data_IF_916871016073
#
_entry.id   IF_916871016073
#
_cell.length_a   1.000
_cell.length_b   1.000
_cell.length_c   1.000
_cell.angle_alpha   90.00
_cell.angle_beta   90.00
_cell.angle_gamma   90.00
#
_symmetry.space_group_name_H-M   'P 1'
#
loop_
_entity.id
_entity.type
_entity.pdbx_description
1 polymer ?
#
# COMPACT_ATOMS: atom_id res chain seq x y z
N UNK A 1 9.15 19.13 22.58
CA UNK A 1 7.25 18.53 22.27
C UNK A 1 7.89 17.74 21.23
N UNK A 2 7.52 16.48 21.98
CA UNK A 2 8.33 15.00 20.86
C UNK A 2 6.99 14.85 20.09
N UNK A 3 7.14 15.59 18.80
CA UNK A 3 6.51 15.15 17.38
C UNK A 3 5.99 13.53 17.18
N UNK A 4 5.01 13.40 17.28
CA UNK A 4 4.33 11.89 17.87
C UNK A 4 5.41 11.19 16.24
N UNK A 5 4.88 10.02 16.34
CA UNK A 5 5.34 9.09 14.96
C UNK A 5 4.63 8.81 13.94
N UNK A 6 4.60 8.90 12.83
CA UNK A 6 3.40 8.68 11.76
C UNK A 6 2.25 7.13 11.86
N UNK A 7 2.97 6.04 12.74
CA UNK A 7 1.74 5.69 13.57
C UNK A 7 0.53 5.48 13.99
N UNK A 8 0.44 7.00 14.21
CA UNK A 8 -0.75 7.96 14.74
C UNK A 8 -1.81 8.38 13.91
N UNK A 9 -1.47 8.32 12.71
CA UNK A 9 -2.63 8.78 11.23
C UNK A 9 -3.73 7.45 11.27
N UNK A 10 -3.14 6.12 11.13
CA UNK A 10 -3.67 4.92 11.26
C UNK A 10 -4.32 4.63 12.29
N UNK A 11 -3.73 4.97 13.03
CA UNK A 11 -4.60 4.54 14.92
C UNK A 11 -5.98 5.57 14.95
N UNK A 12 -6.24 6.76 14.81
CA UNK A 12 -6.99 8.11 14.70
C UNK A 12 -7.71 7.86 13.62
N UNK A 13 -7.71 7.53 12.33
CA UNK A 13 -8.61 6.89 11.23
C UNK A 13 -9.58 5.65 11.99
N UNK A 14 -8.97 4.91 12.69
CA UNK A 14 -9.23 3.95 12.98
C UNK A 14 -10.04 3.68 14.23
N UNK A 15 -9.53 4.63 14.62
CA UNK A 15 -10.54 5.05 16.36
C UNK A 15 -11.65 5.87 16.01
N UNK A 16 -11.16 6.79 14.61
CA UNK A 16 -12.40 7.25 14.47
C UNK A 16 -14.09 6.51 13.57
N UNK A 17 -13.18 5.73 12.96
CA UNK A 17 -14.04 4.53 12.33
C UNK A 17 -15.44 3.42 13.24
N UNK A 18 -14.02 2.86 14.42
CA UNK A 18 -14.50 1.61 14.49
C UNK A 18 -14.94 2.27 16.20
N UNK A 19 -14.43 3.13 16.99
CA UNK A 19 -14.56 3.25 18.29
C UNK A 19 -13.58 1.92 18.94
N UNK A 20 -14.22 1.97 20.62
CA UNK A 20 -12.99 0.92 21.26
C UNK A 20 -13.79 0.35 21.45
N UNK A 21 -13.86 -1.02 20.21
CA UNK A 21 -14.76 -2.21 20.46
C UNK A 21 -13.36 -3.25 20.61
N UNK A 22 -13.23 -4.02 21.85
CA UNK A 22 -11.80 -5.26 21.44
C UNK A 22 -12.44 -6.43 20.65
N UNK A 23 -11.65 -6.38 20.07
CA UNK A 23 -11.78 -7.61 18.61
C UNK A 23 -11.10 -9.10 19.31
N UNK A 24 -11.32 -9.41 21.00
CA UNK A 24 -10.91 -10.50 21.40
C UNK A 24 -11.45 -11.96 21.59
N UNK A 25 -12.62 -11.67 20.66
CA UNK A 25 -13.67 -13.05 21.15
C UNK A 25 -13.85 -13.59 20.20
N UNK A 26 -14.10 -15.12 19.64
CA UNK A 26 -14.30 -15.97 19.02
C UNK A 26 -13.49 -16.42 17.69
N UNK A 27 -12.04 -16.65 18.66
CA UNK A 27 -11.44 -17.83 17.33
C UNK A 27 -11.57 -19.23 17.32
N UNK A 28 -12.65 -19.52 16.21
CA UNK A 28 -13.11 -20.77 15.84
C UNK A 28 -11.82 -21.38 14.98
N UNK A 29 -10.80 -22.45 15.89
CA UNK A 29 -9.91 -23.47 15.11
C UNK A 29 -10.77 -24.30 14.22
N UNK A 30 -10.73 -24.62 12.53
CA UNK A 30 -11.45 -25.80 12.27
C UNK A 30 -11.04 -25.99 10.35
N UNK A 31 -10.44 -26.70 10.71
CA UNK A 31 -10.35 -27.75 9.44
C UNK A 31 -12.41 -27.78 8.71
N UNK A 32 -12.81 -27.89 9.86
CA UNK A 32 -14.39 -28.49 10.12
C UNK A 32 -15.07 -27.10 9.04
N UNK A 33 -14.42 -25.50 9.47
CA UNK A 33 -15.13 -24.39 9.38
C UNK A 33 -15.69 -24.28 7.82
N UNK A 34 -14.90 -24.82 6.76
CA UNK A 34 -15.19 -24.70 5.49
C UNK A 34 -16.61 -25.64 4.91
N UNK A 35 -16.89 -26.84 5.87
CA UNK A 35 -17.94 -27.71 5.99
C UNK A 35 -19.54 -26.82 6.24
N UNK A 36 -18.83 -26.34 7.99
CA UNK A 36 -20.02 -25.22 8.90
C UNK A 36 -20.66 -23.83 7.31
N UNK A 37 -19.35 -23.07 7.27
CA UNK A 37 -19.62 -21.78 6.59
C UNK A 37 -20.68 -22.02 5.30
N UNK A 38 -20.26 -23.09 4.46
CA UNK A 38 -21.25 -23.76 3.43
C UNK A 38 -22.55 -23.98 3.98
N UNK A 39 -23.16 -24.53 5.03
CA UNK A 39 -24.01 -25.25 5.67
C UNK A 39 -24.58 -23.78 6.60
N UNK A 40 -23.85 -23.01 6.75
CA UNK A 40 -24.41 -22.17 7.73
C UNK A 40 -25.80 -21.20 7.25
N UNK A 41 -26.53 -20.84 8.07
CA UNK A 41 -27.93 -19.77 7.83
C UNK A 41 -27.02 -18.55 7.38
N UNK A 42 -27.57 -17.21 6.83
CA UNK A 42 -27.09 -15.90 6.09
C UNK A 42 -27.08 -15.46 7.75
N UNK A 43 -25.93 -15.23 8.04
CA UNK A 43 -25.72 -14.29 9.33
C UNK A 43 -25.35 -12.30 8.45
N UNK A 44 -26.62 -11.61 8.70
CA UNK A 44 -27.13 -10.53 7.55
C UNK A 44 -26.10 -9.89 8.71
N UNK A 45 -26.15 -9.52 10.20
CA UNK A 45 -25.31 -8.85 10.82
C UNK A 45 -24.02 -9.30 11.22
N UNK A 46 -23.29 -10.06 10.76
CA UNK A 46 -21.69 -10.36 10.77
C UNK A 46 -20.87 -8.90 9.74
N UNK A 47 -19.94 -7.99 10.52
CA UNK A 47 -19.45 -7.44 10.58
C UNK A 47 -18.31 -7.65 9.80
N UNK A 48 -17.59 -9.00 10.70
CA UNK A 48 -15.88 -9.18 10.42
C UNK A 48 -16.21 -10.68 10.24
N UNK A 49 -15.69 -10.83 9.44
CA UNK A 49 -14.81 -12.28 9.54
C UNK A 49 -13.71 -12.38 9.43
N UNK A 50 -12.53 -13.31 10.15
CA UNK A 50 -11.52 -13.67 10.17
C UNK A 50 -11.16 -15.13 9.99
N UNK A 51 -10.68 -15.10 8.85
CA UNK A 51 -10.41 -16.47 8.21
C UNK A 51 -8.76 -16.83 8.46
N UNK A 52 -8.09 -15.55 9.07
CA UNK A 52 -6.94 -16.21 9.20
C UNK A 52 -6.07 -17.47 9.99
N UNK A 53 -5.12 -18.37 9.19
CA UNK A 53 -4.80 -19.09 9.17
C UNK A 53 -6.01 -20.64 9.27
N UNK A 54 -7.00 -20.00 8.58
CA UNK A 54 -7.97 -21.52 8.30
C UNK A 54 -7.43 -21.99 6.70
N UNK A 55 -7.25 -23.82 7.27
CA UNK A 55 -6.77 -24.69 6.07
C UNK A 55 -7.81 -25.19 5.02
N UNK A 56 -8.39 -23.68 4.59
CA UNK A 56 -9.43 -23.86 3.36
C UNK A 56 -8.88 -24.11 1.88
N UNK A 57 -9.40 -24.74 0.97
CA UNK A 57 -8.75 -24.98 0.04
C UNK A 57 -9.65 -23.80 -1.03
N UNK A 58 -10.62 -23.68 -0.64
CA UNK A 58 -11.66 -22.45 -1.59
C UNK A 58 -12.83 -22.05 -0.38
N UNK A 59 -12.74 -20.77 -0.65
CA UNK A 59 -13.63 -19.79 -0.21
C UNK A 59 -15.03 -19.71 -0.77
N UNK A 60 -15.88 -20.38 0.28
CA UNK A 60 -17.44 -20.19 -0.65
C UNK A 60 -17.79 -18.80 -0.69
N UNK A 61 -19.04 -18.35 -1.59
CA UNK A 61 -19.81 -16.96 -1.84
C UNK A 61 -20.06 -16.21 -0.51
N UNK A 62 -19.15 -15.54 0.17
CA UNK A 62 -19.44 -14.86 1.64
C UNK A 62 -20.54 -13.96 1.33
N UNK A 63 -20.55 -13.49 0.09
CA UNK A 63 -21.60 -12.56 0.07
C UNK A 63 -23.39 -13.05 0.27
N UNK A 64 -23.43 -14.81 0.46
CA UNK A 64 -24.33 -15.78 0.71
C UNK A 64 -24.73 -15.68 2.22
N UNK A 65 -23.09 -15.63 2.83
CA UNK A 65 -23.27 -15.77 4.04
C UNK A 65 -22.87 -14.46 4.92
N UNK A 66 -22.50 -13.35 4.70
CA UNK A 66 -22.72 -12.65 4.97
C UNK A 66 -22.40 -11.11 4.21
N UNK A 67 -23.72 -10.70 4.25
CA UNK A 67 -23.97 -9.73 2.68
C UNK A 67 -23.33 -8.47 3.46
N UNK A 68 -23.41 -8.27 4.51
CA UNK A 68 -23.26 -6.95 5.21
C UNK A 68 -21.64 -6.89 5.80
N UNK A 69 -20.92 -7.66 5.10
CA UNK A 69 -19.35 -7.42 5.63
C UNK A 69 -19.14 -6.45 5.74
N UNK A 70 -17.95 -5.78 6.39
CA UNK A 70 -17.32 -5.17 6.34
C UNK A 70 -15.87 -5.07 6.66
N UNK A 71 -15.39 -6.08 7.45
CA UNK A 71 -13.84 -6.08 7.36
C UNK A 71 -13.74 -7.84 7.38
N UNK A 72 -12.52 -8.37 6.16
CA UNK A 72 -12.45 -9.25 5.85
C UNK A 72 -10.94 -9.93 5.59
N UNK A 73 -10.34 -11.01 6.81
CA UNK A 73 -9.11 -11.56 7.05
C UNK A 73 -8.76 -12.79 6.32
N UNK A 74 -7.91 -12.74 5.26
CA UNK A 74 -7.56 -14.03 4.80
C UNK A 74 -6.17 -14.60 4.64
N UNK A 75 -5.54 -13.85 5.72
CA UNK A 75 -4.09 -13.76 6.04
C UNK A 75 -3.67 -15.59 6.13
N UNK A 76 -2.25 -15.59 4.77
CA UNK A 76 -1.52 -16.92 5.34
C UNK A 76 -1.93 -17.92 5.11
N UNK A 77 -3.02 -18.29 3.59
CA UNK A 77 -3.93 -19.00 3.02
C UNK A 77 -3.03 -19.74 1.70
N UNK A 78 -2.36 -20.99 2.71
CA UNK A 78 -1.82 -21.44 1.64
C UNK A 78 -1.85 -22.29 0.25
N UNK A 79 -3.14 -21.81 0.25
CA UNK A 79 -3.80 -22.42 -1.40
C UNK A 79 -4.42 -21.50 -2.20
N UNK A 80 -4.17 -20.43 -1.48
CA UNK A 80 -5.16 -19.24 -2.45
C UNK A 80 -4.54 -18.65 -3.94
N UNK A 81 -4.63 -19.39 -4.71
CA UNK A 81 -3.89 -19.05 -6.52
C UNK A 81 -4.97 -18.05 -6.36
N UNK A 82 -6.08 -17.89 -6.14
CA UNK A 82 -7.19 -16.92 -6.93
C UNK A 82 -8.05 -16.23 -5.53
N UNK A 83 -8.78 -15.03 -6.08
CA UNK A 83 -8.84 -13.99 -5.22
C UNK A 83 -10.42 -14.96 -5.38
N UNK A 84 -10.76 -14.83 -3.87
CA UNK A 84 -12.15 -15.24 -3.39
C UNK A 84 -13.20 -14.23 -4.13
N UNK A 85 -14.40 -15.10 -4.92
CA UNK A 85 -15.02 -14.25 -5.04
C UNK A 85 -15.60 -12.62 -4.22
N UNK A 86 -15.36 -11.87 -4.28
CA UNK A 86 -15.84 -10.52 -3.45
C UNK A 86 -16.98 -10.16 -3.72
N UNK A 87 -18.16 -10.02 -5.05
CA UNK A 87 -18.90 -10.16 -5.90
C UNK A 87 -20.25 -9.17 -4.70
N UNK A 88 -20.69 -8.31 -4.78
CA UNK A 88 -21.59 -7.96 -4.28
C UNK A 88 -21.16 -8.08 -2.62
N UNK A 89 -19.92 -7.75 -2.06
CA UNK A 89 -19.70 -7.46 -0.86
C UNK A 89 -19.58 -6.02 -1.01
N UNK A 90 -20.38 -5.27 -1.09
CA UNK A 90 -20.55 -3.43 -1.38
C UNK A 90 -19.97 -2.78 0.04
N UNK A 91 -20.68 -3.92 1.08
CA UNK A 91 -20.19 -2.72 2.43
C UNK A 91 -18.72 -3.38 3.00
N UNK A 92 -17.78 -4.17 1.98
CA UNK A 92 -16.81 -4.18 2.69
C UNK A 92 -15.47 -2.78 2.64
N UNK A 93 -15.29 -2.61 3.72
CA UNK A 93 -13.84 -1.77 3.80
C UNK A 93 -13.02 -1.77 3.68
N UNK A 94 -12.74 -3.18 4.46
CA UNK A 94 -11.03 -4.07 4.36
C UNK A 94 -10.98 -5.47 4.27
N UNK A 95 -10.05 -5.43 3.65
CA UNK A 95 -9.60 -6.36 2.82
C UNK A 95 -7.96 -7.17 2.98
N UNK A 96 -7.60 -7.77 4.23
CA UNK A 96 -6.59 -8.16 4.80
C UNK A 96 -6.77 -9.83 3.77
N UNK A 97 -5.36 -10.02 2.88
CA UNK A 97 -4.89 -10.90 2.30
C UNK A 97 -3.48 -11.53 2.28
N UNK A 98 -3.05 -11.05 3.46
CA UNK A 98 -1.31 -11.03 3.39
C UNK A 98 -0.98 -12.47 3.42
N UNK A 99 0.32 -12.60 3.07
CA UNK A 99 0.95 -14.23 2.88
C UNK A 99 0.09 -14.83 1.97
N UNK A 100 -0.59 -14.86 0.70
CA UNK A 100 -1.17 -15.62 -0.08
C UNK A 100 -0.11 -16.06 -1.10
N UNK A 101 -0.46 -17.05 -2.01
CA UNK A 101 -0.03 -17.41 -3.39
C UNK A 101 -1.00 -17.02 -4.24
N UNK A 102 -1.29 -15.19 -4.27
CA UNK A 102 -2.22 -15.14 -5.57
C UNK A 102 -1.00 -14.78 -6.51
N UNK A 103 -1.18 -15.04 -7.96
CA UNK A 103 -0.14 -14.50 -8.79
C UNK A 103 -1.02 -13.19 -9.50
N UNK A 104 -2.32 -13.10 -9.26
CA UNK A 104 -2.75 -11.79 -9.31
C UNK A 104 -3.98 -11.98 -9.10
N UNK A 105 -4.45 -10.87 -8.38
CA UNK A 105 -5.64 -11.00 -7.53
C UNK A 105 -6.84 -10.57 -8.80
N UNK A 106 -6.82 -9.30 -9.35
CA UNK A 106 -8.18 -9.48 -10.13
C UNK A 106 -7.92 -9.97 -11.95
N UNK A 107 -8.47 -10.73 -12.39
CA UNK A 107 -8.85 -10.48 -13.88
C UNK A 107 -9.32 -9.60 -14.79
N UNK A 108 -10.41 -8.50 -14.01
CA UNK A 108 -10.95 -7.55 -14.54
C UNK A 108 -12.47 -8.32 -14.89
N UNK A 109 -13.32 -7.30 -14.74
CA UNK A 109 -15.25 -7.84 -15.20
C UNK A 109 -15.95 -7.66 -13.88
N UNK A 110 -14.70 -7.74 -12.60
CA UNK A 110 -15.56 -8.05 -11.80
C UNK A 110 -16.11 -7.03 -11.17
N UNK A 111 -17.11 -6.98 -10.37
CA UNK A 111 -18.17 -5.81 -9.56
C UNK A 111 -17.29 -5.04 -8.55
N UNK A 112 -17.40 -3.58 -8.51
CA UNK A 112 -16.63 -2.74 -7.91
C UNK A 112 -17.25 -2.82 -6.57
N UNK A 113 -16.04 -2.54 -5.50
CA UNK A 113 -16.01 -2.95 -3.93
C UNK A 113 -15.94 -1.49 -3.89
N UNK A 114 -17.27 -0.56 -3.57
CA UNK A 114 -17.50 0.82 -3.71
C UNK A 114 -17.58 1.19 -2.34
N UNK A 115 -17.47 0.27 -1.28
CA UNK A 115 -16.64 1.06 0.11
C UNK A 115 -15.32 0.53 0.37
N UNK A 116 -14.80 0.10 -0.25
CA UNK A 116 -12.88 -1.04 0.03
C UNK A 116 -12.39 0.93 -0.07
N UNK A 117 -11.42 1.10 1.37
CA UNK A 117 -11.27 1.52 2.32
C UNK A 117 -9.60 1.27 2.07
N UNK A 118 -9.23 -0.07 2.12
CA UNK A 118 -7.77 -0.68 2.72
C UNK A 118 -7.61 -1.76 2.02
N UNK A 119 -6.55 -2.29 1.40
CA UNK A 119 -6.25 -3.42 0.74
C UNK A 119 -4.94 -3.72 1.17
N UNK A 120 -4.39 -4.83 1.96
CA UNK A 120 -3.32 -5.31 2.10
C UNK A 120 -3.26 -6.64 1.44
N UNK A 121 -1.89 -6.94 0.55
CA UNK A 121 -1.95 -7.77 0.04
C UNK A 121 -0.39 -8.15 0.20
N UNK A 122 0.14 -7.53 1.48
CA UNK A 122 1.68 -7.78 1.87
C UNK A 122 2.16 -9.38 1.94
N UNK A 123 3.33 -9.89 1.77
CA UNK A 123 3.88 -11.12 1.78
C UNK A 123 3.99 -11.74 0.78
N UNK A 124 2.68 -11.70 -0.13
CA UNK A 124 2.33 -12.70 -1.51
C UNK A 124 3.53 -12.54 -2.08
N UNK A 125 4.56 -13.09 -1.81
CA UNK A 125 5.81 -13.29 -2.86
C UNK A 125 5.44 -13.94 -4.17
N UNK A 126 4.43 -14.13 -4.59
CA UNK A 126 3.98 -14.96 -5.79
C UNK A 126 3.43 -13.82 -6.66
N UNK A 127 3.33 -13.02 -5.91
CA UNK A 127 2.12 -12.07 -6.52
C UNK A 127 3.09 -11.23 -7.53
N UNK A 128 2.78 -11.29 -8.76
CA UNK A 128 3.56 -10.93 -9.87
C UNK A 128 2.52 -9.36 -10.55
N UNK A 129 1.58 -9.30 -10.67
CA UNK A 129 0.51 -8.25 -10.85
C UNK A 129 -0.52 -7.73 -10.42
N UNK A 130 -0.69 -6.63 -10.49
CA UNK A 130 -2.38 -5.86 -9.98
C UNK A 130 -2.62 -5.52 -11.12
N UNK A 131 -3.61 -5.40 -11.17
CA UNK A 131 -4.40 -4.97 -12.93
C UNK A 131 -4.81 -3.64 -12.15
N UNK A 132 -4.92 -2.55 -13.20
CA UNK A 132 -6.06 -1.57 -12.73
C UNK A 132 -7.20 -1.56 -12.00
N UNK A 133 -7.36 -1.22 -10.73
CA UNK A 133 -8.03 -0.92 -9.04
C UNK A 133 -9.11 -0.01 -9.92
N UNK A 134 -8.88 1.28 -10.66
CA UNK A 134 -9.83 2.06 -11.12
C UNK A 134 -11.17 1.46 -11.52
N UNK A 135 -11.72 0.14 -11.51
CA UNK A 135 -13.05 -0.17 -11.81
C UNK A 135 -13.37 -1.07 -10.53
N UNK A 136 -12.75 -1.58 -9.51
CA UNK A 136 -12.56 -2.48 -8.57
C UNK A 136 -12.54 -1.71 -7.54
N UNK A 137 -12.05 -1.06 -7.26
CA UNK A 137 -11.84 -0.46 -5.18
C UNK A 137 -11.36 1.42 -5.85
N UNK A 138 -12.55 1.84 -6.41
CA UNK A 138 -12.22 3.59 -6.58
C UNK A 138 -11.86 4.48 -5.70
N UNK A 139 -12.35 3.85 -4.19
CA UNK A 139 -12.33 4.72 -2.89
C UNK A 139 -11.75 4.39 -2.22
N UNK A 140 -10.41 3.31 -2.80
CA UNK A 140 -8.82 3.16 -2.12
C UNK A 140 -8.08 3.79 -1.36
N UNK A 141 -7.82 4.32 -0.27
CA UNK A 141 -7.01 5.15 0.79
C UNK A 141 -6.03 4.10 1.13
N UNK A 142 -6.00 3.06 1.32
CA UNK A 142 -4.80 2.52 1.87
C UNK A 142 -4.30 1.18 0.92
N UNK A 143 -3.30 0.86 0.21
CA UNK A 143 -2.48 -0.01 -0.63
C UNK A 143 -1.42 -0.74 0.25
N UNK A 144 -1.21 -1.52 0.55
CA UNK A 144 -0.09 -2.56 1.72
C UNK A 144 0.32 -3.44 0.33
N UNK A 145 1.47 -3.16 -0.43
CA UNK A 145 2.34 -4.48 -1.05
C UNK A 145 3.64 -4.91 -0.14
N UNK A 146 4.10 -4.60 0.48
CA UNK A 146 5.50 -4.47 1.29
C UNK A 146 5.29 -6.48 1.36
N UNK A 147 6.82 -6.85 0.93
CA UNK A 147 6.97 -8.02 0.64
C UNK A 147 6.69 -8.54 -0.53
N UNK A 148 6.15 -7.64 -1.38
CA UNK A 148 5.76 -8.63 -2.65
C UNK A 148 6.82 -9.03 -3.41
N UNK A 149 7.76 -9.95 -3.00
CA UNK A 149 9.02 -9.71 -3.59
C UNK A 149 9.31 -10.36 -5.15
N UNK A 150 8.03 -11.00 -5.83
CA UNK A 150 7.57 -11.28 -7.12
C UNK A 150 7.18 -10.10 -8.29
N UNK A 151 6.39 -8.96 -7.58
CA UNK A 151 5.63 -8.08 -8.00
C UNK A 151 6.35 -6.89 -9.10
N UNK A 152 6.15 -6.75 -10.07
CA UNK A 152 6.89 -6.31 -11.29
C UNK A 152 5.98 -5.63 -12.02
N UNK A 153 4.76 -5.91 -11.69
CA UNK A 153 3.84 -4.46 -12.22
C UNK A 153 2.70 -4.30 -11.06
N UNK A 154 2.27 -3.13 -10.84
CA UNK A 154 1.06 -2.23 -10.41
C UNK A 154 0.02 -1.12 -10.61
N UNK A 155 -1.24 -1.39 -10.38
CA UNK A 155 -2.59 -0.26 -11.10
C UNK A 155 -1.98 0.90 -11.41
N UNK A 156 -2.07 1.21 -12.47
CA UNK A 156 -2.57 2.73 -12.87
C UNK A 156 -2.95 3.52 -11.36
N UNK A 157 -2.61 4.45 -11.20
CA UNK A 157 -2.33 5.27 -10.02
C UNK A 157 -3.54 6.12 -10.56
N UNK A 158 -4.01 6.49 -11.93
CA UNK A 158 -4.15 7.60 -12.52
C UNK A 158 -5.64 8.28 -11.72
N UNK A 159 -7.08 6.64 -11.11
CA UNK A 159 -8.19 7.13 -10.71
C UNK A 159 -7.80 6.58 -9.22
N UNK A 160 -6.41 6.20 -8.63
CA UNK A 160 -6.72 6.35 -7.17
C UNK A 160 -6.52 7.87 -6.16
N UNK A 161 -7.14 8.40 -6.42
CA UNK A 161 -6.76 9.99 -6.14
C UNK A 161 -7.29 9.88 -4.77
N UNK A 162 -8.05 9.01 -4.10
CA UNK A 162 -8.53 8.99 -2.41
C UNK A 162 -7.13 7.94 -1.61
N UNK A 163 -5.92 7.61 -2.32
CA UNK A 163 -4.95 7.17 -1.67
C UNK A 163 -4.22 8.05 -0.78
N UNK A 164 -4.09 7.46 0.33
CA UNK A 164 -3.47 8.58 1.77
C UNK A 164 -2.26 7.63 1.97
N UNK A 165 -2.34 6.09 1.90
CA UNK A 165 -0.98 5.47 2.02
C UNK A 165 -0.75 4.21 1.10
N UNK A 166 0.43 4.48 0.74
CA UNK A 166 1.04 3.51 -0.09
C UNK A 166 2.22 2.76 -0.06
N UNK A 167 2.34 1.39 0.34
CA UNK A 167 3.49 0.75 0.70
C UNK A 167 3.75 -0.43 -0.26
N UNK A 168 4.74 -0.83 -1.05
CA UNK A 168 5.99 -1.04 -1.64
C UNK A 168 6.86 -1.56 -1.45
N UNK A 169 6.92 -1.75 -0.11
CA UNK A 169 8.65 -2.42 0.49
C UNK A 169 9.18 -3.57 -0.05
N UNK A 170 10.43 -3.30 -0.16
CA UNK A 170 11.18 -5.12 -0.42
C UNK A 170 10.44 -5.95 -1.82
N UNK A 171 9.82 -4.64 -2.75
CA UNK A 171 9.63 -5.57 -4.51
C UNK A 171 10.49 -5.57 -5.13
N UNK A 172 9.77 -5.85 -6.29
CA UNK A 172 11.16 -6.31 -7.20
C UNK A 172 10.71 -4.88 -8.49
N UNK A 173 9.75 -3.79 -8.25
CA UNK A 173 9.15 -3.14 -8.96
C UNK A 173 10.52 -1.99 -9.50
N UNK A 174 10.46 -2.15 -11.05
CA UNK A 174 11.46 -0.86 -11.60
C UNK A 174 10.60 -0.03 -12.11
N UNK A 175 11.92 1.60 -12.30
CA UNK A 175 10.85 2.59 -12.70
C UNK A 175 9.93 2.48 -14.13
N UNK A 176 10.57 1.06 -15.21
CA UNK A 176 9.37 1.14 -16.21
C UNK A 176 8.31 0.56 -15.93
N UNK A 177 7.63 0.20 -14.40
CA UNK A 177 6.51 -1.05 -14.14
C UNK A 177 6.38 0.64 -13.08
N UNK A 178 6.63 1.23 -12.74
CA UNK A 178 5.82 2.29 -11.70
C UNK A 178 5.28 3.52 -12.19
N UNK A 179 3.41 3.32 -12.26
CA UNK A 179 3.29 4.63 -12.67
C UNK A 179 3.55 6.13 -12.50
N UNK A 180 3.06 7.03 -12.79
CA UNK A 180 3.11 8.35 -12.36
C UNK A 180 2.29 8.80 -10.60
N UNK A 181 2.66 9.28 -10.09
CA UNK A 181 1.87 9.35 -9.16
C UNK A 181 1.37 10.95 -9.12
N UNK A 182 1.48 11.58 -10.11
CA UNK A 182 0.98 12.76 -9.87
C UNK A 182 -0.75 13.13 -9.36
N UNK A 183 -1.18 11.97 -9.47
CA UNK A 183 -2.79 11.86 -9.00
C UNK A 183 -3.40 11.94 -7.61
N UNK A 184 -2.20 11.17 -6.94
CA UNK A 184 -2.44 10.87 -5.68
C UNK A 184 -1.96 12.18 -4.85
N UNK A 185 -3.03 13.25 -4.77
CA UNK A 185 -3.19 14.07 -4.24
C UNK A 185 -3.53 14.20 -2.92
N UNK A 186 -3.86 13.02 -2.38
CA UNK A 186 -4.20 12.97 -0.81
C UNK A 186 -2.92 11.91 -0.43
N UNK A 187 -1.89 11.64 -0.97
CA UNK A 187 -0.80 10.87 -0.04
C UNK A 187 -0.14 11.40 0.90
N UNK A 188 -0.21 10.98 1.59
CA UNK A 188 0.44 11.35 3.08
C UNK A 188 1.81 10.33 3.37
N UNK A 189 1.66 9.37 3.20
CA UNK A 189 2.79 8.00 3.45
C UNK A 189 3.37 7.16 1.84
N UNK A 190 4.41 7.69 1.77
CA UNK A 190 5.05 6.54 0.26
C UNK A 190 6.06 5.66 0.89
N UNK A 191 6.14 4.32 0.78
CA UNK A 191 7.03 3.74 1.52
C UNK A 191 7.33 2.63 0.45
N UNK A 192 8.91 2.47 -0.38
CA UNK A 192 9.40 1.84 -1.05
C UNK A 192 10.57 1.58 -0.49
N UNK A 193 11.22 1.27 0.44
CA UNK A 193 12.23 0.75 0.71
C UNK A 193 12.71 -0.70 0.45
N UNK A 194 14.02 -0.79 -0.11
CA UNK A 194 14.75 -1.94 -0.22
C UNK A 194 13.57 -2.00 -1.90
N UNK A 195 13.56 -1.26 -2.74
CA UNK A 195 12.80 -2.00 -3.90
C UNK A 195 13.66 -1.72 -5.48
N UNK A 196 13.36 -1.60 -6.43
CA UNK A 196 14.63 -1.17 -7.50
C UNK A 196 14.18 -0.44 -8.45
N UNK A 197 13.63 0.68 -7.89
CA UNK A 197 12.94 2.15 -8.39
C UNK A 197 14.10 2.93 -9.03
N UNK A 198 14.41 3.34 -9.69
CA UNK A 198 15.39 4.67 -10.35
C UNK A 198 15.00 5.57 -9.99
N UNK A 199 13.75 6.24 -10.41
CA UNK A 199 13.51 7.22 -9.91
C UNK A 199 11.77 7.65 -9.66
N UNK A 200 11.36 7.61 -8.84
CA UNK A 200 10.18 7.49 -8.02
C UNK A 200 9.02 8.46 -8.68
N UNK A 201 9.55 9.81 -9.05
CA UNK A 201 8.49 10.82 -9.36
C UNK A 201 8.93 11.22 -10.93
N UNK A 202 7.70 11.28 -11.92
CA UNK A 202 8.09 11.53 -13.05
C UNK A 202 6.88 12.61 -13.47
N UNK A 203 7.18 13.98 -13.61
CA UNK A 203 6.13 14.82 -14.21
C UNK A 203 5.70 15.25 -12.99
N UNK A 204 5.44 14.62 -11.97
CA UNK A 204 4.89 14.76 -10.69
C UNK A 204 4.61 16.41 -10.37
N UNK A 205 3.63 16.52 -9.99
CA UNK A 205 3.77 18.59 -10.46
C UNK A 205 3.26 19.07 -8.77
N UNK A 206 2.68 17.61 -7.71
CA UNK A 206 2.30 18.47 -6.32
C UNK A 206 1.43 17.17 -5.97
N UNK A 207 2.35 16.68 -5.05
CA UNK A 207 1.99 15.61 -3.63
C UNK A 207 2.21 16.67 -2.51
N UNK A 208 1.17 17.43 -1.98
CA UNK A 208 0.72 18.15 -1.54
C UNK A 208 0.76 17.93 -0.23
N UNK A 209 0.12 16.99 0.46
CA UNK A 209 -0.07 16.12 1.47
C UNK A 209 1.35 15.13 2.05
N UNK A 210 1.91 14.94 1.31
CA UNK A 210 2.78 13.96 1.48
C UNK A 210 4.17 14.65 2.45
N UNK A 211 3.84 13.89 3.59
CA UNK A 211 4.69 14.11 5.18
C UNK A 211 5.41 13.02 5.10
N UNK A 212 5.44 11.66 4.78
CA UNK A 212 6.88 10.68 5.06
C UNK A 212 6.92 10.00 3.56
N UNK A 213 7.92 9.87 3.25
CA UNK A 213 9.01 9.29 2.13
C UNK A 213 9.69 8.13 2.53
N UNK A 214 9.57 7.13 2.59
CA UNK A 214 11.01 6.11 3.13
C UNK A 214 11.64 5.34 1.87
N UNK A 215 12.42 5.54 0.55
CA UNK A 215 13.36 5.07 0.11
C UNK A 215 14.26 4.23 0.18
N UNK A 216 14.53 4.31 1.42
CA UNK A 216 15.82 3.75 1.91
C UNK A 216 16.13 2.32 1.12
N UNK A 217 17.91 2.30 1.09
CA UNK A 217 17.98 0.65 0.62
C UNK A 217 17.33 0.48 -0.72
N UNK A 218 16.74 1.51 -1.46
CA UNK A 218 16.59 1.33 -3.33
C UNK A 218 18.21 1.78 -3.96
N UNK A 219 18.79 0.44 -4.10
CA UNK A 219 20.51 0.42 -4.55
C UNK A 219 20.04 1.36 -6.10
N UNK A 220 19.06 1.30 -6.82
CA UNK A 220 19.29 1.60 -7.74
C UNK A 220 18.78 3.27 -8.32
N UNK A 221 18.67 4.06 -6.96
CA UNK A 221 17.69 5.05 -7.21
C UNK A 221 19.31 6.18 -7.34
N UNK A 222 18.74 6.65 -8.34
CA UNK A 222 19.49 7.88 -9.33
C UNK A 222 19.84 9.21 -8.67
N UNK A 223 18.55 9.58 -8.38
CA UNK A 223 18.09 10.91 -8.26
C UNK A 223 16.76 10.85 -7.93
N UNK A 224 16.43 12.00 -7.17
CA UNK A 224 15.20 12.45 -6.15
C UNK A 224 14.91 13.95 -6.98
N UNK A 225 13.48 14.13 -7.37
CA UNK A 225 13.33 15.59 -7.84
C UNK A 225 13.56 16.92 -6.94
N UNK A 226 12.99 17.77 -7.81
CA UNK A 226 12.95 19.12 -6.55
C UNK A 226 12.01 18.44 -5.61
N UNK A 227 12.29 18.26 -4.04
CA UNK A 227 11.46 18.12 -3.17
C UNK A 227 10.29 19.04 -2.90
N UNK A 228 10.96 20.73 -3.11
CA UNK A 228 10.24 21.92 -2.39
C UNK A 228 8.89 21.74 -3.66
N UNK A 229 8.87 21.90 -4.56
CA UNK A 229 7.90 21.96 -5.69
C UNK A 229 7.05 20.38 -5.73
N UNK A 230 7.27 18.99 -5.56
CA UNK A 230 6.50 17.91 -5.61
C UNK A 230 5.94 17.78 -4.15
N UNK A 231 6.82 17.53 -2.85
CA UNK A 231 6.13 17.22 -1.79
C UNK A 231 6.82 18.84 -0.42
N UNK A 232 6.34 19.63 -0.69
CA UNK A 232 6.46 21.14 0.01
C UNK A 232 6.18 20.97 1.43
N UNK A 233 5.37 19.76 2.07
CA UNK A 233 4.81 19.48 2.98
C UNK A 233 5.60 18.24 3.85
N UNK A 234 6.62 18.11 3.46
CA UNK A 234 7.27 16.61 3.44
C UNK A 234 8.07 16.47 4.98
N UNK A 235 7.46 16.13 5.98
CA UNK A 235 8.49 15.87 7.46
C UNK A 235 9.74 15.05 7.68
N UNK A 236 9.45 13.61 6.88
CA UNK A 236 10.36 12.51 7.09
C UNK A 236 10.60 12.42 5.80
N UNK A 237 12.15 12.13 5.14
CA UNK A 237 12.72 11.72 3.90
C UNK A 237 13.88 10.50 4.60
N UNK A 238 13.46 9.10 4.29
CA UNK A 238 14.73 8.18 4.70
C UNK A 238 14.99 7.61 3.26
N UNK A 239 16.74 8.01 2.99
CA UNK A 239 17.36 7.57 1.63
C UNK A 239 18.70 6.90 2.14
N UNK A 240 18.72 6.50 3.26
CA UNK A 240 19.84 5.26 4.13
C UNK A 240 20.05 4.09 3.16
N UNK A 241 21.14 4.24 2.89
CA UNK A 241 21.70 2.63 1.53
C UNK A 241 21.24 3.02 0.09
N UNK A 242 21.14 4.68 -0.36
CA UNK A 242 20.94 4.52 -1.57
C UNK A 242 22.18 5.12 -2.27
N UNK A 243 22.84 3.80 -2.50
CA UNK A 243 24.34 3.73 -3.16
C UNK A 243 24.69 4.02 -4.63
N UNK A 244 23.46 4.18 -5.08
CA UNK A 244 23.40 4.96 -6.86
C UNK A 244 22.78 6.40 -6.44
N UNK A 245 22.55 6.82 -5.59
CA UNK A 245 21.83 8.46 -5.74
C UNK A 245 23.39 9.21 -6.04
N UNK A 246 23.35 10.29 -7.57
CA UNK A 246 24.72 10.60 -7.64
C UNK A 246 23.76 12.37 -7.26
N UNK A 247 22.56 12.55 -7.02
CA UNK A 247 22.11 14.01 -7.17
C UNK A 247 21.09 14.67 -6.13
N UNK A 248 20.86 14.96 -4.98
CA UNK A 248 19.74 15.56 -4.78
C UNK A 248 19.65 17.19 -4.79
N UNK A 249 18.36 17.78 -5.02
CA UNK A 249 17.93 19.00 -5.22
C UNK A 249 18.35 19.69 -3.90
N UNK A 250 18.12 21.22 -4.00
CA UNK A 250 18.46 22.04 -2.82
C UNK A 250 17.19 21.47 -1.84
N UNK A 251 17.10 21.72 -0.90
CA UNK A 251 16.53 21.20 0.54
C UNK A 251 16.38 22.53 1.26
N UNK A 252 16.47 23.79 0.62
CA UNK A 252 16.48 24.78 1.31
C UNK A 252 15.09 25.25 1.25
N UNK A 253 14.07 24.99 0.31
CA UNK A 253 12.77 25.40 0.45
C UNK A 253 12.05 24.48 1.12
N UNK A 254 12.44 23.19 1.56
CA UNK A 254 11.73 22.08 2.64
C UNK A 254 11.75 22.16 3.43
N UNK A 255 10.90 23.48 3.89
CA UNK A 255 10.70 24.22 5.29
C UNK A 255 10.18 23.39 6.33
N UNK A 256 9.29 22.55 6.12
CA UNK A 256 8.53 21.22 7.25
C UNK A 256 9.30 19.90 7.63
N UNK A 257 10.83 19.96 6.95
CA UNK A 257 11.43 19.01 7.36
C UNK A 257 11.45 18.80 8.61
N UNK A 258 11.52 17.67 9.13
CA UNK A 258 11.81 17.21 10.97
C UNK A 258 13.61 16.59 10.50
N UNK A 259 12.73 15.51 9.79
CA UNK A 259 13.58 14.39 9.87
C UNK A 259 14.26 13.85 8.38
N UNK A 260 15.96 14.11 7.30
CA UNK A 260 16.18 13.50 7.09
C UNK A 260 17.43 12.51 6.80
N UNK A 261 17.13 11.44 6.88
CA UNK A 261 18.37 10.24 7.07
C UNK A 261 19.09 9.77 5.74
N UNK A 262 20.41 10.26 5.69
CA UNK A 262 20.97 10.23 4.04
C UNK A 262 22.26 9.53 4.57
N UNK A 263 22.17 8.25 5.50
CA UNK A 263 23.18 7.21 5.51
C UNK A 263 23.57 6.24 4.56
N UNK A 264 24.96 5.92 4.34
CA UNK A 264 25.58 4.87 3.63
C UNK A 264 25.08 5.20 2.17
N UNK A 265 25.22 6.59 1.80
CA UNK A 265 25.57 6.84 0.37
C UNK A 265 26.33 7.24 -0.33
N UNK A 266 26.93 7.16 -1.30
CA UNK A 266 28.00 8.14 -1.76
C UNK A 266 28.27 9.62 -2.23
N UNK A 267 29.23 10.01 -2.33
CA UNK A 267 29.31 11.50 -2.24
C UNK A 267 28.34 12.06 -3.15
N UNK A 268 27.58 12.95 -2.85
CA UNK A 268 26.48 13.66 -3.48
C UNK A 268 26.55 15.12 -3.72
N UNK A 269 26.29 15.05 -4.94
CA UNK A 269 26.51 16.41 -5.52
C UNK A 269 24.74 17.34 -5.03
N UNK A 270 25.10 18.62 -4.78
CA UNK A 270 23.62 19.34 -4.98
C UNK A 270 23.15 20.14 -6.14
N UNK A 271 22.38 19.93 -7.04
CA UNK A 271 21.95 20.76 -8.17
C UNK A 271 21.29 21.79 -8.15
N UNK A 272 21.39 23.00 -8.18
CA UNK A 272 20.35 24.23 -8.08
C UNK A 272 19.32 24.30 -9.29
N UNK A 273 18.87 23.13 -9.60
CA UNK A 273 17.67 23.33 -10.61
C UNK A 273 17.97 24.22 -11.97
N UNK A 274 19.42 24.53 -12.24
CA UNK A 274 19.67 25.22 -13.48
C UNK A 274 21.22 24.65 -13.87
N UNK A 275 21.01 24.32 -15.55
CA UNK A 275 22.58 23.84 -16.12
C UNK A 275 23.79 24.39 -15.50
N UNK A 276 24.36 24.11 -14.18
CA UNK A 276 25.91 24.13 -14.36
C UNK A 276 26.27 23.42 -12.96
N UNK A 277 26.92 22.42 -13.01
CA UNK A 277 27.63 22.24 -11.72
C UNK A 277 28.45 22.76 -11.19
N UNK A 278 28.04 23.27 -10.15
CA UNK A 278 29.39 24.24 -9.57
C UNK A 278 30.53 22.97 -9.20
N UNK A 279 32.16 23.07 -9.88
CA UNK A 279 33.32 22.14 -9.24
C UNK A 279 33.50 22.21 -7.92
N UNK A 280 33.81 21.15 -6.87
CA UNK A 280 34.24 21.10 -5.81
C UNK A 280 35.34 21.91 -5.43
#
# INVERSE_FOLDING_TARGET
MTKQSPNDVRDKIIRQLLGDKNLHEDKLYLQDFTRRLKRQKSLPTLKLMDLRSCSLTRVPNLSSIAPDLEFLYLNGYPSLAEIPSLQNLSKLVELHMRCSKLIQPWSGGDKPLGSLKLMDLSYSCNLIRIPDLSSIAPNLEFLYLDNCKSLVEVPSFQNLSNLVELHMRYSKLTLAEIPSLQNLSNLVELRMSSSQVKQPFRGDKHLGKLKLMDLSYTSNLIGIPDLSSIAPNLEFSYLTGCWSLVEIPSLQNVSNLVELLMRNIKPIKLWNGGDKPLRI
#
